data_IF_673173449384
#
_entry.id   IF_673173449384
#
_cell.length_a   1.000
_cell.length_b   1.000
_cell.length_c   1.000
_cell.angle_alpha   90.00
_cell.angle_beta   90.00
_cell.angle_gamma   90.00
#
_symmetry.space_group_name_H-M   'P 1'
#
loop_
_entity.id
_entity.type
_entity.pdbx_description
1 polymer ?
#
# COMPACT_ATOMS: atom_id res chain seq x y z
N UNK A 1 -2.70 -3.92 -16.26
CA UNK A 1 -1.25 -3.96 -15.99
C UNK A 1 -1.44 -3.51 -14.83
N UNK A 2 -0.48 -5.25 -13.74
CA UNK A 2 -0.81 -4.68 -12.13
C UNK A 2 0.13 -3.88 -11.70
N UNK A 3 -0.36 -3.33 -10.60
CA UNK A 3 -0.02 -1.89 -10.02
C UNK A 3 1.28 -2.14 -9.33
N UNK A 4 1.92 -3.61 -9.35
CA UNK A 4 3.58 -3.70 -8.75
C UNK A 4 4.24 -3.76 -9.98
N UNK A 5 4.03 -3.27 -10.83
CA UNK A 5 4.78 -4.22 -12.67
C UNK A 5 6.00 -3.00 -12.34
N UNK A 6 5.90 -1.83 -11.64
CA UNK A 6 7.19 -0.63 -12.13
C UNK A 6 7.47 -0.47 -10.69
N UNK A 7 6.95 -0.65 -9.57
CA UNK A 7 7.62 -0.57 -7.87
C UNK A 7 8.66 -1.57 -7.93
N UNK A 8 9.52 -0.57 -7.30
CA UNK A 8 10.56 -0.73 -6.70
C UNK A 8 10.11 -1.61 -5.60
N UNK A 9 11.16 -3.39 -5.76
CA UNK A 9 11.13 -4.44 -4.52
C UNK A 9 8.93 -5.27 -5.27
N UNK A 10 9.05 -5.42 -6.30
CA UNK A 10 7.86 -6.18 -6.63
C UNK A 10 8.25 -7.30 -6.55
N UNK A 11 9.36 -8.01 -6.99
CA UNK A 11 9.37 -9.19 -6.51
C UNK A 11 9.04 -9.89 -5.31
N UNK A 12 9.27 -9.10 -3.92
CA UNK A 12 8.51 -9.52 -3.09
C UNK A 12 6.90 -10.13 -3.19
N UNK A 13 6.60 -8.99 -4.13
CA UNK A 13 4.69 -9.48 -4.13
C UNK A 13 4.88 -10.86 -5.47
N UNK A 14 5.83 -11.09 -6.67
CA UNK A 14 6.15 -12.08 -7.32
C UNK A 14 6.63 -13.33 -6.44
N UNK A 15 7.40 -13.15 -5.63
CA UNK A 15 7.57 -14.80 -4.70
C UNK A 15 7.08 -14.79 -3.62
N UNK A 16 6.19 -14.16 -3.15
CA UNK A 16 5.91 -14.12 -1.52
C UNK A 16 3.92 -14.78 -2.32
N UNK A 17 3.78 -14.42 -3.48
CA UNK A 17 2.58 -14.71 -3.74
C UNK A 17 1.97 -14.67 -5.28
N UNK A 18 3.05 -15.05 -5.86
CA UNK A 18 3.10 -15.87 -7.18
C UNK A 18 2.27 -14.64 -8.04
N UNK A 19 2.51 -12.96 -7.52
CA UNK A 19 1.71 -12.06 -8.54
C UNK A 19 0.79 -11.71 -8.12
N UNK A 20 -0.37 -12.63 -6.95
CA UNK A 20 -1.63 -12.02 -6.28
C UNK A 20 -1.74 -11.46 -5.41
N UNK A 21 -1.63 -10.14 -5.81
CA UNK A 21 -1.91 -9.10 -4.48
C UNK A 21 -2.00 -7.81 -5.16
N UNK A 22 -3.98 -7.53 -4.48
CA UNK A 22 -4.30 -6.45 -5.14
C UNK A 22 -4.48 -5.39 -3.76
N UNK A 23 -4.44 -4.14 -4.30
CA UNK A 23 -4.98 -2.80 -3.04
C UNK A 23 -6.21 -2.14 -3.21
N UNK A 24 -7.65 -3.29 -3.47
CA UNK A 24 -8.38 -2.91 -3.59
C UNK A 24 -9.49 -2.94 -2.16
N UNK A 25 -9.27 -3.37 -0.82
CA UNK A 25 -9.89 -3.77 -0.05
C UNK A 25 -8.62 -3.30 1.28
N UNK A 26 -7.89 -2.41 1.46
CA UNK A 26 -7.31 -1.81 2.57
C UNK A 26 -7.96 -1.40 3.30
N UNK A 27 -7.11 -1.15 4.57
CA UNK A 27 -7.43 -0.17 5.83
C UNK A 27 -6.09 0.65 5.57
N UNK A 28 -5.80 2.02 5.64
CA UNK A 28 -4.50 3.05 6.39
C UNK A 28 -4.64 3.10 7.21
N UNK A 29 -3.46 2.47 7.82
CA UNK A 29 -2.91 2.49 8.95
C UNK A 29 -2.02 3.78 9.10
N UNK A 30 -0.97 4.23 8.56
CA UNK A 30 -0.25 5.30 9.03
C UNK A 30 0.21 6.12 7.72
N UNK A 31 0.23 7.43 7.98
CA UNK A 31 0.23 8.29 6.81
C UNK A 31 1.54 9.07 7.35
N UNK A 32 3.14 9.16 6.74
CA UNK A 32 4.28 9.54 7.61
C UNK A 32 4.80 10.16 6.37
N UNK A 33 4.91 11.58 6.36
CA UNK A 33 5.51 12.27 5.70
C UNK A 33 6.54 13.18 6.19
N UNK A 34 7.83 13.03 5.53
CA UNK A 34 9.33 13.62 6.08
C UNK A 34 9.92 13.58 5.20
N UNK A 35 10.80 15.20 5.35
CA UNK A 35 11.18 15.83 4.24
C UNK A 35 10.86 15.94 2.52
N UNK A 36 11.43 14.94 1.71
CA UNK A 36 10.60 14.41 -0.16
C UNK A 36 10.33 13.32 -0.21
N UNK A 37 9.98 12.34 1.02
CA UNK A 37 9.34 11.05 1.08
C UNK A 37 8.17 10.83 1.88
N UNK A 38 7.22 9.81 1.35
CA UNK A 38 5.64 9.89 2.17
C UNK A 38 5.78 7.47 1.88
N UNK A 39 5.92 7.57 3.65
CA UNK A 39 5.74 6.16 4.25
C UNK A 39 4.18 6.00 4.17
N UNK A 40 3.22 4.95 3.38
CA UNK A 40 2.34 4.91 3.49
C UNK A 40 1.94 3.21 4.17
N UNK A 41 1.73 2.86 5.38
CA UNK A 41 1.34 1.52 5.66
C UNK A 41 -0.17 1.41 5.79
N UNK A 42 -0.20 0.30 5.02
CA UNK A 42 -1.33 -0.19 4.65
C UNK A 42 -1.70 -1.54 5.18
N UNK A 43 -3.24 -2.12 5.55
CA UNK A 43 -3.62 -3.57 6.11
C UNK A 43 -3.97 -4.18 4.92
N UNK A 44 -3.79 -5.12 4.13
CA UNK A 44 -5.02 -5.48 3.08
C UNK A 44 -5.83 -7.13 3.78
N UNK A 45 -6.72 -6.84 2.91
CA UNK A 45 -7.38 -7.93 3.73
C UNK A 45 -7.92 -8.83 2.57
N UNK A 46 -7.77 -8.82 1.04
CA UNK A 46 -8.13 -9.69 0.42
C UNK A 46 -7.14 -10.51 0.40
N UNK A 47 -7.11 -11.33 1.42
CA UNK A 47 -6.09 -12.59 1.53
C UNK A 47 -5.65 -12.87 0.04
N UNK A 48 -4.10 -12.79 -0.68
CA UNK A 48 -4.39 -13.80 -1.76
C UNK A 48 -4.33 -15.48 -1.77
N UNK A 49 -4.43 -16.12 -2.83
CA UNK A 49 -5.13 -17.78 -2.95
C UNK A 49 -3.44 -18.31 -2.54
N UNK A 50 -2.11 -17.60 -2.68
CA UNK A 50 -0.87 -18.38 -2.24
C UNK A 50 0.00 -16.77 -1.26
N UNK A 51 0.41 -17.69 -0.24
CA UNK A 51 1.09 -17.00 0.35
C UNK A 51 1.92 -17.90 1.31
N UNK A 52 3.80 -17.67 1.44
CA UNK A 52 4.29 -18.44 2.35
C UNK A 52 3.92 -19.14 3.58
N UNK A 53 4.30 -20.81 2.83
CA UNK A 53 3.95 -21.46 4.21
C UNK A 53 3.94 -21.53 6.01
N UNK A 54 5.17 -20.39 6.34
CA UNK A 54 5.65 -20.02 7.85
C UNK A 54 4.46 -18.83 8.16
N UNK A 55 3.52 -18.25 6.95
CA UNK A 55 2.79 -17.59 8.08
C UNK A 55 1.25 -18.26 7.99
N UNK A 56 1.38 -19.42 7.23
CA UNK A 56 0.33 -20.28 7.60
C UNK A 56 -0.07 -20.75 9.38
N UNK A 57 1.30 -20.65 10.02
CA UNK A 57 1.32 -21.15 11.23
C UNK A 57 0.76 -19.52 12.23
N UNK A 58 0.62 -18.26 11.27
CA UNK A 58 0.89 -17.46 12.07
C UNK A 58 -0.88 -16.91 12.55
N UNK A 59 -1.44 -17.88 12.58
CA UNK A 59 -2.84 -17.11 12.47
C UNK A 59 -3.44 -15.55 12.60
N UNK A 60 -2.60 -15.02 11.10
CA UNK A 60 -2.54 -13.61 10.89
C UNK A 60 -4.17 -13.39 10.01
N UNK A 61 -4.92 -12.43 10.04
CA UNK A 61 -6.15 -12.10 9.09
C UNK A 61 -5.71 -10.93 8.37
N UNK A 62 -4.86 -10.19 8.59
CA UNK A 62 -4.21 -9.32 6.95
C UNK A 62 -2.60 -9.24 7.18
N UNK A 63 -2.81 -8.87 5.68
CA UNK A 63 -1.38 -8.27 5.01
C UNK A 63 -1.05 -6.92 5.21
N UNK A 64 0.25 -6.46 5.98
CA UNK A 64 1.01 -5.44 6.17
C UNK A 64 1.98 -4.94 5.23
N UNK A 65 1.61 -4.20 4.21
CA UNK A 65 1.91 -3.59 3.13
C UNK A 65 2.96 -1.68 3.59
N UNK A 66 4.03 -1.89 3.75
CA UNK A 66 4.68 -0.19 3.18
C UNK A 66 4.85 -0.03 2.74
N UNK A 67 4.32 0.93 1.78
CA UNK A 67 5.01 1.53 0.44
C UNK A 67 5.39 3.33 0.61
N UNK A 68 6.67 3.27 0.45
CA UNK A 68 7.21 4.64 0.03
C UNK A 68 7.66 4.86 -1.11
N UNK A 69 7.44 6.66 -0.80
CA UNK A 69 6.96 7.32 -2.62
C UNK A 69 8.31 7.94 -2.24
N UNK A 70 9.07 7.98 -2.99
CA UNK A 70 10.69 9.18 -3.15
C UNK A 70 10.58 10.48 -4.11
N UNK A 71 10.92 11.63 -3.63
CA UNK A 71 11.00 12.56 -4.61
C UNK A 71 9.16 13.20 -4.58
N UNK A 72 8.86 12.88 -3.64
CA UNK A 72 7.35 13.74 -3.47
C UNK A 72 7.17 14.98 -4.49
N UNK A 73 6.75 14.85 -5.60
CA UNK A 73 6.25 16.08 -6.37
C UNK A 73 4.98 17.27 -5.93
N UNK A 74 4.16 16.36 -5.25
CA UNK A 74 2.88 17.03 -4.65
C UNK A 74 2.01 15.77 -3.70
N UNK A 75 1.66 16.27 -2.50
CA UNK A 75 0.51 15.57 -1.48
C UNK A 75 -0.40 16.27 -1.49
N UNK A 76 -1.50 15.62 -1.58
CA UNK A 76 -2.80 16.75 -1.18
C UNK A 76 -3.31 15.59 0.01
N UNK A 77 -3.53 15.96 1.22
CA UNK A 77 -3.90 15.28 2.61
C UNK A 77 -5.17 15.78 3.29
N UNK A 78 -6.30 15.77 3.49
CA UNK A 78 -7.27 16.16 4.01
C UNK A 78 -7.89 15.28 4.76
N UNK A 79 -8.51 14.95 6.39
CA UNK A 79 -9.08 13.85 6.69
C UNK A 79 -9.68 14.63 7.88
N UNK A 80 -11.19 14.12 8.17
CA UNK A 80 -12.04 13.91 9.42
C UNK A 80 -11.72 13.24 10.36
N UNK A 81 -10.68 12.60 10.53
CA UNK A 81 -10.23 11.28 11.09
C UNK A 81 -9.76 10.36 10.15
N UNK A 82 -8.49 9.72 10.54
CA UNK A 82 -7.60 9.07 9.22
C UNK A 82 -7.23 7.59 10.20
N UNK A 83 -8.17 7.50 10.94
CA UNK A 83 -7.84 6.09 11.97
C UNK A 83 -9.11 4.84 11.71
N UNK A 84 -8.17 3.82 11.28
CA UNK A 84 -9.07 2.63 10.15
C UNK A 84 -9.79 3.17 9.19
N UNK A 85 -9.52 3.81 8.30
CA UNK A 85 -10.32 4.39 6.80
C UNK A 85 -9.66 2.97 5.74
N UNK A 86 -11.14 2.53 5.16
CA UNK A 86 -11.21 1.68 4.37
C UNK A 86 -11.01 2.61 3.05
N UNK A 87 -10.42 1.58 2.11
CA UNK A 87 -10.60 2.25 0.71
C UNK A 87 -9.55 1.30 -0.27
N UNK A 88 -9.03 1.74 -1.52
CA UNK A 88 -8.45 1.62 -2.66
C UNK A 88 -7.38 2.23 -2.87
N UNK A 89 -5.98 1.60 -2.84
CA UNK A 89 -5.19 2.53 -3.07
C UNK A 89 -4.67 2.68 -4.92
N UNK A 90 -4.77 3.16 -5.46
CA UNK A 90 -4.51 3.36 -6.66
C UNK A 90 -3.21 3.82 -7.13
N UNK A 91 -2.10 2.97 -8.01
CA UNK A 91 -1.19 3.58 -8.53
C UNK A 91 -1.17 4.03 -10.10
N UNK A 92 -0.92 5.04 -10.55
CA UNK A 92 -0.48 4.94 -11.95
C UNK A 92 0.63 5.75 -12.37
N UNK A 93 1.31 4.81 -13.42
CA UNK A 93 2.49 4.66 -13.56
C UNK A 93 2.72 5.17 -14.66
N UNK A 94 3.22 7.15 -14.71
CA UNK A 94 3.50 7.78 -15.93
C UNK A 94 5.06 7.65 -16.58
N UNK A 95 5.72 8.39 -17.44
CA UNK A 95 7.54 8.08 -17.85
C UNK A 95 7.67 8.37 -16.87
N UNK A 96 7.79 9.14 -16.29
CA UNK A 96 8.81 9.72 -14.91
C UNK A 96 8.58 9.89 -13.78
N UNK A 97 6.99 9.27 -13.49
CA UNK A 97 6.38 9.53 -12.21
C UNK A 97 5.85 8.72 -12.40
N UNK A 98 4.69 8.25 -10.65
CA UNK A 98 4.11 7.93 -10.52
C UNK A 98 3.00 8.74 -9.37
N UNK A 99 1.81 8.46 -10.14
CA UNK A 99 0.26 9.32 -9.13
C UNK A 99 -0.01 8.01 -8.20
N UNK A 100 -0.36 8.40 -6.94
CA UNK A 100 -1.10 7.46 -6.46
C UNK A 100 -2.52 8.33 -5.55
N UNK A 101 -3.41 7.62 -5.61
CA UNK A 101 -4.78 7.89 -4.86
C UNK A 101 -5.06 7.17 -4.13
N UNK A 102 -5.78 6.96 -3.10
CA UNK A 102 -6.29 6.59 -2.00
C UNK A 102 -8.18 7.20 -1.89
N UNK A 103 -8.81 6.07 -2.75
CA UNK A 103 -10.34 6.02 -2.96
C UNK A 103 -11.04 5.47 -2.10
N UNK A 104 -11.67 6.12 -1.31
CA UNK A 104 -12.37 5.72 0.16
C UNK A 104 -13.80 6.24 0.16
N UNK A 105 -14.66 6.32 1.53
CA UNK A 105 -16.27 6.46 0.63
C UNK A 105 -15.98 7.26 1.91
N UNK A 106 -15.32 8.17 2.51
CA UNK A 106 -15.16 8.82 3.79
C UNK A 106 -14.56 10.37 3.57
N UNK A 107 -14.78 10.94 4.09
CA UNK A 107 -14.31 12.84 3.81
C UNK A 107 -12.68 12.20 3.58
N UNK A 108 -11.80 11.42 3.64
CA UNK A 108 -10.70 11.33 3.69
C UNK A 108 -9.76 11.89 2.27
N UNK A 109 -9.10 12.26 1.91
CA UNK A 109 -8.33 13.03 0.62
C UNK A 109 -6.66 12.63 0.68
N UNK A 110 -6.12 11.33 -0.02
CA UNK A 110 -4.84 11.06 0.27
C UNK A 110 -4.54 10.74 -1.29
N UNK A 111 -3.97 12.06 -2.04
CA UNK A 111 -3.11 11.71 -3.27
C UNK A 111 -2.34 12.12 -3.28
N UNK A 112 -1.38 12.03 -4.41
CA UNK A 112 0.11 12.69 -4.96
C UNK A 112 1.05 12.27 -6.27
N UNK A 113 1.93 12.49 -6.27
CA UNK A 113 3.03 11.95 -7.06
C UNK A 113 4.43 11.92 -6.71
N UNK A 114 4.72 11.30 -7.17
CA UNK A 114 6.65 10.89 -6.69
C UNK A 114 7.20 10.88 -8.31
N UNK A 115 8.50 10.79 -7.60
CA UNK A 115 9.16 9.97 -8.49
C UNK A 115 9.06 8.24 -9.00
N UNK A 116 9.39 7.60 -7.59
CA UNK A 116 9.24 6.34 -7.41
C UNK A 116 8.47 5.52 -6.42
N UNK A 117 8.42 4.64 -6.11
CA UNK A 117 7.63 4.21 -5.18
C UNK A 117 8.30 2.63 -5.28
N UNK A 118 8.70 2.36 -3.67
CA UNK A 118 8.84 1.44 -3.25
C UNK A 118 8.74 0.35 -2.08
N UNK A 119 8.13 -0.86 -2.11
CA UNK A 119 7.93 -1.66 -1.11
C UNK A 119 9.01 -2.55 -0.43
N UNK A 120 8.95 -1.12 1.19
CA UNK A 120 9.77 -1.94 1.94
C UNK A 120 9.87 -2.46 2.80
N UNK A 121 8.53 -2.95 3.05
CA UNK A 121 7.81 -4.31 3.97
C UNK A 121 6.93 -4.93 3.45
N UNK A 122 6.66 -5.86 3.62
CA UNK A 122 5.90 -6.84 3.67
C UNK A 122 5.26 -7.87 4.32
N UNK A 123 4.40 -8.53 4.97
CA UNK A 123 4.65 -8.74 6.02
C UNK A 123 2.42 -9.74 6.64
N UNK A 124 2.82 -11.08 7.28
CA UNK A 124 1.67 -11.06 7.63
C UNK A 124 1.07 -10.04 9.21
N UNK A 125 0.05 -9.86 9.71
CA UNK A 125 -0.13 -8.95 10.53
C UNK A 125 -2.02 -9.65 11.06
N UNK A 126 -1.67 -10.09 12.37
CA UNK A 126 -3.03 -10.51 13.40
C UNK A 126 -3.36 -8.95 13.93
N UNK A 127 -4.40 -8.38 13.35
CA UNK A 127 -5.21 -7.08 13.75
C UNK A 127 -6.67 -8.08 15.00
N UNK A 128 -6.76 -7.17 15.79
CA UNK A 128 -7.40 -7.65 16.92
C UNK A 128 -8.63 -6.75 16.69
N UNK A 129 -9.70 -7.38 16.08
CA UNK A 129 -10.75 -6.74 15.37
C UNK A 129 -12.46 -6.61 16.53
#
# INVERSE_FOLDING_TARGET
>A
MKWFEKVVGKEKIIHLFDGDLDLNNVFLDTVLCYDYKLDLVLYVYDLPTNFPEKWQKSSFNAIKINLEFFNLDEIHFYSKGIHKVKGQLELLFLENKVEFNFINQNDVMLSGSSDLVRIAEIGPVKIDT
#
